data_IF_401013309529
#
_entry.id   IF_401013309529
#
_cell.length_a   1.000
_cell.length_b   1.000
_cell.length_c   1.000
_cell.angle_alpha   90.00
_cell.angle_beta   90.00
_cell.angle_gamma   90.00
#
_symmetry.space_group_name_H-M   'P 1'
#
loop_
_entity.id
_entity.type
_entity.pdbx_description
1 polymer ?
#
# COMPACT_ATOMS: atom_id res chain seq x y z
N UNK A 1 3.22 4.24 17.58
CA UNK A 1 2.68 5.73 16.60
C UNK A 1 2.52 5.50 15.46
N UNK A 2 0.66 4.68 15.74
CA UNK A 2 0.18 4.04 14.66
C UNK A 2 -0.47 5.49 13.72
N UNK A 3 -0.47 4.96 12.16
CA UNK A 3 -1.21 5.75 11.86
C UNK A 3 -1.94 6.14 12.01
N UNK A 4 -2.80 7.20 12.27
CA UNK A 4 -4.00 7.67 12.87
C UNK A 4 -5.07 8.21 11.96
N UNK A 5 -5.33 7.42 11.02
CA UNK A 5 -6.51 7.86 10.17
C UNK A 5 -7.37 8.67 10.52
N UNK A 6 -7.67 10.09 10.23
CA UNK A 6 -8.08 11.28 10.76
C UNK A 6 -9.58 10.92 10.65
N UNK A 7 -10.38 10.70 11.57
CA UNK A 7 -12.08 10.48 11.32
C UNK A 7 -12.65 11.78 11.15
N UNK A 8 -12.46 12.55 10.18
CA UNK A 8 -13.49 13.54 9.61
C UNK A 8 -14.59 13.01 8.95
N UNK A 9 -15.89 13.00 9.52
CA UNK A 9 -17.05 13.52 9.24
C UNK A 9 -17.40 11.70 8.30
N UNK A 10 -18.19 10.75 9.03
CA UNK A 10 -19.08 9.25 8.36
C UNK A 10 -18.41 9.08 7.19
N UNK A 11 -17.68 9.23 6.52
CA UNK A 11 -16.56 9.14 5.07
C UNK A 11 -15.90 7.88 5.16
N UNK A 12 -15.41 6.76 5.25
CA UNK A 12 -14.19 6.13 5.07
C UNK A 12 -13.63 6.38 3.86
N UNK A 13 -12.61 7.65 3.84
CA UNK A 13 -12.05 7.35 3.05
C UNK A 13 -11.02 6.89 2.81
N UNK A 14 -11.46 5.68 1.79
CA UNK A 14 -10.10 4.31 1.84
C UNK A 14 -8.86 4.93 1.21
N UNK A 15 -7.51 4.90 1.82
CA UNK A 15 -6.81 5.75 1.43
C UNK A 15 -6.16 5.45 0.47
N UNK A 16 -5.17 6.53 -0.34
CA UNK A 16 -4.85 6.10 -1.70
C UNK A 16 -4.40 4.46 -2.26
N UNK A 17 -4.78 3.36 -3.13
CA UNK A 17 -4.20 2.55 -2.82
C UNK A 17 -3.47 2.30 -3.57
N UNK A 18 -2.32 1.97 -3.03
CA UNK A 18 -0.70 1.50 -2.98
C UNK A 18 -0.51 0.33 -3.84
N UNK A 19 -0.86 0.14 -4.85
CA UNK A 19 -0.25 -1.04 -5.51
C UNK A 19 1.18 -1.08 -5.17
N UNK A 20 1.69 -2.76 -5.14
CA UNK A 20 3.06 -3.25 -4.40
C UNK A 20 2.99 -4.34 -5.16
N UNK A 21 4.64 -4.81 -4.97
CA UNK A 21 4.40 -6.15 -5.33
C UNK A 21 5.55 -6.90 -4.08
N UNK A 22 5.44 -7.82 -4.15
CA UNK A 22 6.07 -9.02 -3.30
C UNK A 22 6.70 -10.37 -4.13
N UNK A 23 8.11 -10.32 -3.17
CA UNK A 23 8.87 -11.02 -4.11
C UNK A 23 8.25 -12.61 -3.98
N UNK A 24 8.51 -13.24 -5.22
CA UNK A 24 8.02 -14.98 -5.29
C UNK A 24 9.72 -15.36 -5.14
N UNK A 25 9.82 -16.57 -4.21
CA UNK A 25 11.03 -17.34 -3.63
C UNK A 25 11.42 -17.86 -5.17
N UNK A 26 12.24 -17.94 -5.64
CA UNK A 26 12.52 -19.16 -6.94
C UNK A 26 11.90 -20.36 -7.27
N UNK A 27 12.20 -21.15 -5.83
CA UNK A 27 11.90 -22.57 -5.65
C UNK A 27 9.89 -22.70 -5.54
N UNK A 28 9.13 -21.31 -6.11
CA UNK A 28 8.05 -21.06 -5.76
C UNK A 28 7.49 -20.80 -7.30
N UNK A 29 8.44 -20.41 -8.13
CA UNK A 29 8.03 -20.61 -9.52
C UNK A 29 9.17 -21.09 -10.60
N UNK A 30 8.25 -21.27 -11.92
CA UNK A 30 9.16 -21.65 -12.69
C UNK A 30 9.38 -20.60 -13.80
N UNK A 31 10.62 -21.30 -14.64
CA UNK A 31 11.33 -20.14 -15.48
C UNK A 31 10.59 -19.01 -15.95
N UNK A 32 9.61 -19.35 -16.46
CA UNK A 32 8.54 -19.15 -17.33
C UNK A 32 7.30 -17.70 -16.56
N UNK A 33 7.32 -18.18 -14.93
CA UNK A 33 6.33 -17.49 -14.12
C UNK A 33 6.91 -15.94 -13.91
N UNK A 34 6.30 -15.01 -13.52
CA UNK A 34 6.91 -13.68 -13.20
C UNK A 34 7.39 -13.58 -11.60
N UNK A 35 8.14 -12.69 -11.35
CA UNK A 35 8.93 -12.67 -10.18
C UNK A 35 8.36 -11.81 -9.14
N UNK A 36 7.10 -11.93 -9.06
CA UNK A 36 6.69 -10.79 -7.82
C UNK A 36 4.93 -10.47 -8.02
N UNK A 37 4.30 -11.05 -6.77
CA UNK A 37 2.60 -11.11 -6.83
C UNK A 37 2.48 -9.41 -6.42
N UNK A 38 1.49 -9.18 -7.19
CA UNK A 38 0.99 -7.90 -7.23
C UNK A 38 0.08 -8.04 -5.73
N UNK A 39 -0.07 -6.82 -4.50
CA UNK A 39 -0.89 -6.67 -3.84
C UNK A 39 -0.72 -5.22 -3.25
N UNK A 40 -1.88 -5.30 -2.01
CA UNK A 40 -2.56 -4.06 -2.28
C UNK A 40 -1.69 -3.37 -0.52
N UNK A 41 -0.82 -2.45 -0.08
CA UNK A 41 -0.44 -2.00 1.37
C UNK A 41 -1.34 -1.77 1.75
N UNK A 42 -1.57 -2.68 3.13
CA UNK A 42 -2.60 -2.00 4.15
C UNK A 42 -2.12 -1.50 5.01
N UNK A 43 -0.73 -1.54 5.66
CA UNK A 43 0.38 -0.53 6.42
C UNK A 43 1.46 -0.77 6.92
N UNK A 44 1.72 -0.85 7.92
CA UNK A 44 3.06 -1.61 8.29
C UNK A 44 2.69 -2.26 10.06
N UNK A 45 3.47 -3.44 10.79
CA UNK A 45 2.90 -3.84 11.89
C UNK A 45 3.39 -2.79 12.97
N UNK A 46 2.87 -2.54 14.24
CA UNK A 46 3.19 -1.71 15.06
C UNK A 46 4.18 -1.67 16.13
N UNK A 47 4.81 -3.07 15.84
CA UNK A 47 5.73 -3.60 16.83
C UNK A 47 6.82 -4.04 15.57
N UNK A 48 6.56 -4.63 14.27
CA UNK A 48 7.26 -5.12 13.32
C UNK A 48 7.79 -4.31 12.70
N UNK A 49 8.81 -4.63 11.49
CA UNK A 49 9.26 -4.31 10.51
C UNK A 49 8.96 -4.57 9.10
N UNK A 50 7.71 -4.96 9.70
CA UNK A 50 6.69 -5.85 8.23
C UNK A 50 5.63 -4.72 7.45
N UNK A 51 6.21 -5.16 6.43
CA UNK A 51 4.51 -4.49 6.09
C UNK A 51 2.97 -5.40 6.04
N UNK A 52 2.13 -4.94 6.20
CA UNK A 52 0.81 -5.42 5.49
C UNK A 52 0.52 -5.30 4.98
N UNK A 53 -0.39 -6.51 3.91
CA UNK A 53 -0.41 -6.44 2.62
C UNK A 53 -1.65 -7.44 2.09
N UNK A 54 -2.18 -6.59 1.22
CA UNK A 54 -3.58 -7.70 0.53
C UNK A 54 -3.03 -8.70 -0.46
N UNK A 55 -3.64 -9.62 -0.29
CA UNK A 55 -2.87 -10.51 -1.92
C UNK A 55 -4.60 -10.92 -2.52
N UNK A 56 -5.11 -9.99 -3.30
CA UNK A 56 -6.48 -9.87 -3.77
C UNK A 56 -6.85 -11.56 -4.73
N UNK A 57 -5.91 -12.05 -5.42
CA UNK A 57 -6.28 -13.45 -5.96
C UNK A 57 -5.66 -14.56 -5.19
N UNK A 58 -5.24 -14.50 -4.12
CA UNK A 58 -6.02 -15.95 -3.01
C UNK A 58 -6.75 -15.01 -1.98
N UNK A 59 -7.28 -13.71 -2.15
CA UNK A 59 -7.86 -13.44 -0.67
C UNK A 59 -7.71 -13.13 0.43
N UNK A 60 -6.24 -13.39 1.27
CA UNK A 60 -5.52 -13.62 1.84
C UNK A 60 -4.37 -12.22 1.96
N UNK A 61 -4.44 -12.52 3.57
CA UNK A 61 -3.56 -11.00 3.99
C UNK A 61 -1.85 -11.81 4.36
N UNK A 62 -0.64 -11.01 3.50
CA UNK A 62 0.55 -11.33 3.39
C UNK A 62 1.56 -10.01 4.03
N UNK A 63 2.43 -10.42 5.44
CA UNK A 63 3.39 -10.04 5.60
C UNK A 63 4.62 -9.88 4.88
N UNK A 64 5.13 -8.76 4.86
CA UNK A 64 6.69 -8.96 4.05
C UNK A 64 7.60 -7.86 4.06
N UNK A 65 8.74 -7.92 4.45
CA UNK A 65 9.86 -7.02 4.92
C UNK A 65 10.85 -6.60 2.87
N UNK A 66 10.16 -7.37 1.66
CA UNK A 66 10.57 -7.05 0.66
C UNK A 66 9.45 -6.55 -0.13
N UNK A 67 9.45 -5.58 -0.73
CA UNK A 67 8.11 -4.73 -1.13
C UNK A 67 9.00 -3.68 -2.25
N UNK A 68 8.44 -3.90 -3.40
CA UNK A 68 8.74 -3.17 -4.32
C UNK A 68 6.96 -1.95 -4.62
N UNK A 69 7.23 -0.89 -4.36
CA UNK A 69 6.04 0.27 -5.03
C UNK A 69 6.05 0.65 -6.26
N UNK A 70 4.82 0.29 -6.64
CA UNK A 70 4.32 1.14 -8.23
C UNK A 70 4.03 2.24 -7.87
N UNK A 71 5.00 3.52 -7.93
CA UNK A 71 4.86 4.74 -7.56
C UNK A 71 4.16 5.44 -8.97
N UNK A 72 3.95 4.42 -10.41
CA UNK A 72 3.63 4.98 -11.31
C UNK A 72 1.89 4.95 -11.30
N UNK A 73 1.04 4.90 -10.71
CA UNK A 73 -0.58 5.31 -10.33
C UNK A 73 -0.33 6.36 -8.58
N UNK A 74 0.90 6.69 -8.99
CA UNK A 74 0.96 7.76 -7.38
C UNK A 74 1.53 9.33 -8.46
N UNK A 75 1.18 9.46 -9.75
CA UNK A 75 1.52 10.93 -10.72
C UNK A 75 0.67 11.51 -9.62
N UNK A 76 1.86 12.72 -8.85
CA UNK A 76 1.41 14.26 -8.77
C UNK A 76 0.36 14.70 -9.57
N UNK A 77 -0.61 14.72 -9.49
CA UNK A 77 -1.96 15.37 -9.69
C UNK A 77 -2.47 15.84 -8.41
N UNK A 78 -2.73 17.13 -8.58
CA UNK A 78 -3.24 18.22 -7.71
C UNK A 78 -3.63 18.03 -6.27
N UNK A 79 -2.15 18.08 -5.41
CA UNK A 79 -1.85 18.91 -4.13
C UNK A 79 -1.25 20.24 -4.84
N UNK A 80 -1.42 20.81 -5.85
CA UNK A 80 -0.94 22.28 -5.66
C UNK A 80 -1.91 23.01 -4.83
N UNK A 81 -1.35 23.68 -3.83
CA UNK A 81 -1.67 25.04 -3.38
C UNK A 81 -2.83 25.45 -3.38
N UNK A 82 -3.85 25.28 -2.40
CA UNK A 82 -4.47 26.32 -1.70
C UNK A 82 -4.55 26.17 -0.39
N UNK A 83 -3.82 27.35 0.46
CA UNK A 83 -4.22 26.79 1.75
C UNK A 83 -5.71 27.35 2.21
N UNK A 84 -6.33 26.20 2.90
CA UNK A 84 -7.86 26.15 3.21
C UNK A 84 -7.92 27.72 3.65
N UNK A 85 -8.85 28.47 3.01
CA UNK A 85 -9.30 29.96 3.53
C UNK A 85 -10.32 30.18 4.73
N UNK A 86 -9.94 29.33 5.54
CA UNK A 86 -10.45 29.29 6.85
C UNK A 86 -9.18 29.76 8.07
N UNK A 87 -8.14 30.32 7.68
CA UNK A 87 -7.15 31.14 8.72
C UNK A 87 -6.97 32.37 8.12
N UNK A 88 -8.19 33.12 8.88
CA UNK A 88 -8.32 34.76 9.13
C UNK A 88 -9.47 34.70 10.16
#
# INVERSE_FOLDING_TARGET
MNLLFPKHHNKMVLPKRINSYIHIPIDERDKLDAKARNCILLGYGAQTTEYHLYYPVQLRNVHSRDLIFNEVTGGIETAIKKEPPWYH
#
